data_IF_390255845251
#
_entry.id   IF_390255845251
#
_cell.length_a   1.000
_cell.length_b   1.000
_cell.length_c   1.000
_cell.angle_alpha   90.00
_cell.angle_beta   90.00
_cell.angle_gamma   90.00
#
_symmetry.space_group_name_H-M   'P 1'
#
loop_
_entity.id
_entity.type
_entity.pdbx_description
1 polymer ?
#
# COMPACT_ATOMS: atom_id res chain seq x y z
N UNK A 1 15.14 1.93 0.54
CA UNK A 1 15.19 0.61 1.25
C UNK A 1 14.35 -0.85 1.11
N UNK A 2 14.73 -1.80 1.68
CA UNK A 2 13.43 -2.86 0.62
C UNK A 2 12.17 -2.99 1.08
N UNK A 3 11.45 -3.25 -0.37
CA UNK A 3 9.99 -3.63 -0.33
C UNK A 3 9.49 -5.02 0.15
N UNK A 4 8.37 -4.22 1.10
CA UNK A 4 7.98 -5.57 1.46
C UNK A 4 6.95 -6.12 0.85
N UNK A 5 6.82 -7.30 0.53
CA UNK A 5 5.89 -8.43 -0.59
C UNK A 5 4.55 -8.84 0.31
N UNK A 6 4.57 -8.17 1.40
CA UNK A 6 3.24 -8.95 2.24
C UNK A 6 2.29 -8.32 1.99
N UNK A 7 1.91 -6.89 1.38
CA UNK A 7 0.77 -5.73 1.20
C UNK A 7 0.59 -6.60 -0.79
N UNK A 8 1.79 -6.43 -1.71
CA UNK A 8 1.46 -6.20 -3.00
C UNK A 8 0.84 -7.66 -2.86
N UNK A 9 0.87 -8.83 -1.99
CA UNK A 9 0.36 -10.14 -2.51
C UNK A 9 -0.86 -10.19 -1.92
N UNK A 10 -1.20 -9.61 -0.63
CA UNK A 10 -2.50 -9.41 -0.76
C UNK A 10 -3.55 -8.56 -1.55
N UNK A 11 -3.19 -8.09 -2.00
CA UNK A 11 -3.74 -6.90 -3.24
C UNK A 11 -3.68 -8.22 -4.71
N UNK A 12 -2.86 -9.00 -4.81
CA UNK A 12 -3.10 -9.63 -5.87
C UNK A 12 -3.96 -10.29 -5.73
N UNK A 13 -3.73 -11.23 -4.64
CA UNK A 13 -4.55 -12.38 -4.00
C UNK A 13 -6.61 -12.01 -4.05
N UNK A 14 -6.65 -10.80 -3.16
CA UNK A 14 -7.80 -9.82 -3.44
C UNK A 14 -8.55 -9.29 -5.08
N UNK A 15 -7.58 -9.31 -5.17
CA UNK A 15 -8.00 -8.75 -6.91
C UNK A 15 -7.85 -7.28 -6.79
N UNK A 16 -7.27 -6.56 -5.81
CA UNK A 16 -7.65 -4.93 -5.36
C UNK A 16 -6.40 -4.67 -6.31
N UNK A 17 -6.85 -3.85 -7.01
CA UNK A 17 -6.16 -2.93 -8.38
C UNK A 17 -5.74 -1.12 -7.60
N UNK A 18 -4.54 -0.97 -8.02
CA UNK A 18 -4.39 0.78 -7.90
C UNK A 18 -3.82 1.35 -9.30
N UNK A 19 -4.46 2.76 -9.47
CA UNK A 19 -3.94 3.40 -10.25
C UNK A 19 -2.48 3.59 -10.45
N UNK A 20 -2.49 3.51 -11.84
CA UNK A 20 -0.81 4.21 -11.87
C UNK A 20 -0.69 5.48 -11.35
N UNK A 21 0.37 5.66 -10.48
CA UNK A 21 0.82 7.04 -10.01
C UNK A 21 2.10 7.08 -9.98
N UNK A 22 2.97 8.02 -9.50
CA UNK A 22 4.09 8.01 -9.06
C UNK A 22 4.58 7.08 -8.21
N UNK A 23 4.12 6.82 -7.04
CA UNK A 23 4.63 5.63 -6.33
C UNK A 23 4.65 4.09 -6.95
N UNK A 24 3.68 3.91 -8.03
CA UNK A 24 3.58 2.82 -8.27
C UNK A 24 4.61 2.64 -9.09
N UNK A 25 4.97 3.48 -10.17
CA UNK A 25 6.29 3.78 -10.73
C UNK A 25 7.28 3.07 -10.44
N UNK A 26 7.79 4.18 -8.46
CA UNK A 26 8.48 3.91 -8.49
C UNK A 26 8.62 2.48 -7.66
N UNK A 27 7.63 2.18 -7.25
CA UNK A 27 7.71 0.44 -6.73
C UNK A 27 8.00 -0.52 -7.67
N UNK A 28 7.43 -0.10 -9.10
CA UNK A 28 7.73 -0.67 -10.43
C UNK A 28 9.07 -1.16 -10.46
N UNK A 29 10.15 0.36 -10.40
CA UNK A 29 11.57 0.46 -10.70
C UNK A 29 12.14 -0.32 -9.84
N UNK A 30 11.87 -0.43 -8.24
CA UNK A 30 12.31 -0.71 -7.28
C UNK A 30 12.25 -2.05 -6.91
N UNK A 31 11.28 -2.68 -7.70
CA UNK A 31 10.64 -4.07 -7.17
C UNK A 31 11.96 -5.32 -7.25
N UNK A 32 13.40 -5.09 -7.93
CA UNK A 32 14.83 -5.64 -7.58
C UNK A 32 15.09 -5.79 -6.47
N UNK A 33 14.67 -4.78 -5.70
CA UNK A 33 15.07 -4.63 -4.11
C UNK A 33 14.26 -6.24 -3.13
N UNK A 34 13.11 -6.34 -3.94
CA UNK A 34 12.55 -7.11 -3.38
C UNK A 34 12.50 -8.65 -3.92
N UNK A 35 13.01 -9.73 -3.06
CA UNK A 35 13.58 -11.40 -3.60
C UNK A 35 12.67 -11.98 -4.70
N UNK A 36 13.62 -12.27 -5.49
CA UNK A 36 13.40 -12.88 -6.97
C UNK A 36 12.00 -13.67 -6.27
N UNK A 37 11.98 -14.80 -5.51
CA UNK A 37 11.18 -15.55 -5.22
C UNK A 37 9.84 -14.80 -4.83
N UNK A 38 10.04 -14.18 -4.53
CA UNK A 38 8.91 -13.01 -3.83
C UNK A 38 8.17 -12.25 -4.56
N UNK A 39 8.80 -11.97 -5.82
CA UNK A 39 8.48 -11.40 -7.00
C UNK A 39 7.87 -12.38 -7.88
N UNK A 40 7.89 -13.49 -8.01
CA UNK A 40 7.29 -14.49 -8.65
C UNK A 40 6.44 -15.06 -8.19
N UNK A 41 6.45 -14.92 -6.87
CA UNK A 41 4.95 -15.17 -6.10
C UNK A 41 3.74 -14.19 -6.74
N UNK A 42 4.22 -13.00 -6.03
CA UNK A 42 2.95 -11.80 -6.38
C UNK A 42 2.83 -11.81 -7.68
N UNK A 43 3.33 -12.30 -9.19
CA UNK A 43 2.86 -12.28 -10.38
C UNK A 43 2.56 -13.45 -10.42
N UNK A 44 2.21 -14.48 -10.29
CA UNK A 44 1.90 -15.91 -9.63
C UNK A 44 0.47 -15.59 -9.45
N UNK A 45 0.33 -15.08 -7.86
CA UNK A 45 -1.01 -14.87 -7.69
C UNK A 45 -1.51 -14.08 -8.78
N UNK A 46 -0.88 -12.45 -8.84
CA UNK A 46 -2.07 -11.87 -10.25
C UNK A 46 -2.55 -12.69 -11.38
N UNK A 47 -1.53 -13.15 -11.91
CA UNK A 47 -2.10 -13.79 -12.85
C UNK A 47 -3.25 -15.34 -12.64
N UNK A 48 -3.38 -15.76 -11.26
CA UNK A 48 -4.06 -16.92 -11.21
C UNK A 48 -5.16 -16.36 -10.12
N UNK A 49 -5.00 -15.37 -9.54
CA UNK A 49 -6.00 -15.23 -8.16
C UNK A 49 -7.74 -14.50 -9.41
N UNK A 50 -8.67 -15.48 -8.85
CA UNK A 50 -10.01 -14.70 -9.10
C UNK A 50 -10.52 -14.84 -7.98
N UNK A 51 -10.21 -14.43 -6.89
CA UNK A 51 -11.52 -14.75 -5.58
C UNK A 51 -12.07 -13.12 -5.59
N UNK A 52 -12.53 -11.96 -6.45
CA UNK A 52 -13.07 -11.45 -6.59
C UNK A 52 -14.69 -11.86 -6.97
N UNK A 53 -13.96 -12.23 -8.13
CA UNK A 53 -14.76 -12.97 -8.99
C UNK A 53 -15.92 -14.54 -8.26
N UNK A 54 -14.84 -14.94 -7.91
CA UNK A 54 -15.23 -16.52 -7.50
C UNK A 54 -16.50 -16.13 -5.94
N UNK A 55 -16.34 -14.91 -5.55
CA UNK A 55 -17.08 -14.76 -4.01
C UNK A 55 -18.52 -14.31 -4.09
N UNK A 56 -18.18 -13.28 -5.67
CA UNK A 56 -19.42 -12.14 -6.10
C UNK A 56 -20.94 -12.69 -5.93
N UNK A 57 -21.42 -14.07 -6.06
CA UNK A 57 -22.47 -14.60 -6.55
C UNK A 57 -22.75 -15.21 -4.64
N UNK A 58 -21.68 -15.32 -3.84
CA UNK A 58 -22.44 -15.91 -2.75
C UNK A 58 -22.42 -14.37 -1.68
N UNK A 59 -22.99 -14.05 -0.85
CA UNK A 59 -23.09 -12.98 0.03
C UNK A 59 -22.30 -13.06 1.38
N UNK A 60 -22.19 -14.38 1.84
CA UNK A 60 -21.16 -14.36 2.99
C UNK A 60 -19.97 -14.30 2.64
N UNK A 61 -19.55 -14.97 1.50
CA UNK A 61 -18.11 -14.99 1.15
C UNK A 61 -17.72 -13.37 0.85
N UNK A 62 -18.81 -12.62 0.24
CA UNK A 62 -18.75 -11.15 -0.27
C UNK A 62 -18.72 -10.89 1.15
N UNK A 63 -19.43 -10.57 2.18
CA UNK A 63 -18.86 -9.87 3.21
C UNK A 63 -17.67 -10.19 3.97
N UNK A 64 -17.04 -11.50 3.62
CA UNK A 64 -15.80 -11.69 4.37
C UNK A 64 -14.75 -11.07 3.78
N UNK A 65 -15.08 -11.27 1.85
CA UNK A 65 -13.77 -10.44 1.56
C UNK A 65 -13.74 -9.12 1.58
N UNK A 66 -14.97 -8.39 2.01
CA UNK A 66 -14.71 -6.84 2.25
C UNK A 66 -14.67 -6.92 3.53
N UNK A 67 -14.31 -7.71 4.40
CA UNK A 67 -13.85 -7.38 5.78
C UNK A 67 -12.50 -7.28 5.74
N UNK A 68 -12.09 -8.26 4.86
CA UNK A 68 -10.61 -8.60 4.27
C UNK A 68 -10.17 -7.22 3.71
N UNK A 69 -10.73 -6.52 2.79
CA UNK A 69 -10.21 -5.41 2.25
C UNK A 69 -10.26 -3.98 3.32
N UNK A 70 -11.46 -4.24 4.59
CA UNK A 70 -11.05 -3.29 5.30
C UNK A 70 -10.30 -3.60 5.96
N UNK A 71 -10.04 -4.56 6.53
CA UNK A 71 -8.41 -4.93 7.37
C UNK A 71 -7.22 -4.57 6.41
N UNK A 72 -7.10 -4.87 5.75
CA UNK A 72 -6.10 -4.22 5.02
C UNK A 72 -5.96 -2.34 4.40
N UNK A 73 -7.19 -1.56 4.64
CA UNK A 73 -7.45 -0.64 4.71
C UNK A 73 -6.95 -0.07 6.26
N UNK A 74 -7.91 -0.75 7.28
CA UNK A 74 -7.25 -0.27 8.33
C UNK A 74 -4.95 -0.40 8.68
N UNK A 75 -4.95 -1.70 7.99
CA UNK A 75 -3.16 -1.66 8.15
C UNK A 75 -2.83 -0.32 7.29
N UNK A 76 -3.42 -0.18 6.33
CA UNK A 76 -2.58 0.85 5.63
C UNK A 76 -2.41 2.42 5.97
N UNK A 77 -3.86 2.69 6.94
CA UNK A 77 -4.24 3.77 7.60
C UNK A 77 -3.12 3.46 8.95
N UNK A 78 -2.52 2.55 9.52
CA UNK A 78 -1.72 2.74 10.57
C UNK A 78 -0.49 2.96 10.10
N UNK A 79 -0.12 2.19 8.67
CA UNK A 79 0.92 2.69 8.22
C UNK A 79 1.31 3.83 7.67
N UNK A 80 0.30 4.62 7.30
CA UNK A 80 0.66 6.09 7.16
C UNK A 80 0.98 7.25 8.45
N UNK A 81 0.03 6.42 9.49
CA UNK A 81 -0.04 7.37 10.44
C UNK A 81 1.45 7.05 11.03
N UNK A 82 2.10 6.00 11.28
CA UNK A 82 3.36 5.68 11.33
C UNK A 82 4.26 6.73 10.26
N UNK A 83 4.11 6.56 9.18
CA UNK A 83 4.90 7.35 8.34
C UNK A 83 4.94 8.92 8.92
N UNK A 84 3.53 9.50 8.84
CA UNK A 84 3.19 10.87 9.25
C UNK A 84 4.22 11.41 10.39
N UNK A 85 4.17 10.44 11.77
CA UNK A 85 4.76 10.69 13.18
C UNK A 85 6.33 10.35 12.91
N UNK A 86 6.82 9.32 12.02
CA UNK A 86 8.03 9.50 11.83
C UNK A 86 8.82 10.43 11.04
N UNK A 87 8.02 11.47 10.09
CA UNK A 87 8.39 12.44 9.01
C UNK A 87 8.40 13.40 10.37
N UNK A 88 6.64 13.47 10.75
CA UNK A 88 6.85 14.27 11.55
C UNK A 88 7.87 15.09 12.57
N UNK A 89 8.51 13.41 13.39
CA UNK A 89 9.97 13.50 14.32
C UNK A 89 11.19 14.14 13.28
N UNK A 90 11.22 13.74 12.58
CA UNK A 90 12.49 14.08 11.57
C UNK A 90 12.29 15.37 11.07
N UNK A 91 11.40 15.99 10.87
CA UNK A 91 11.26 17.39 10.76
C UNK A 91 11.78 18.17 11.88
N UNK A 92 11.34 17.80 13.21
CA UNK A 92 11.39 18.60 14.45
C UNK A 92 12.32 18.34 14.72
N UNK A 93 13.25 17.50 14.68
CA UNK A 93 15.10 17.43 14.88
C UNK A 93 16.03 18.43 14.11
N UNK A 94 15.49 18.05 12.52
CA UNK A 94 15.96 19.02 11.94
C UNK A 94 15.88 20.50 11.98
N UNK A 95 15.05 21.18 12.40
CA UNK A 95 14.40 22.61 13.11
C UNK A 95 15.26 22.54 14.06
N UNK A 96 15.54 21.78 15.19
CA UNK A 96 16.00 21.66 16.44
C UNK A 96 17.70 21.81 15.87
N UNK A 97 18.11 21.06 15.12
CA UNK A 97 19.44 21.04 14.72
C UNK A 97 20.32 22.30 13.75
N UNK A 98 19.03 23.39 13.12
CA UNK A 98 19.61 24.49 12.51
C UNK A 98 19.70 24.15 10.66
N UNK A 99 19.10 22.45 10.64
CA UNK A 99 19.24 22.52 9.12
C UNK A 99 17.94 22.10 8.42
N UNK A 100 16.95 23.71 8.66
CA UNK A 100 15.71 23.48 8.75
C UNK A 100 15.83 23.73 7.28
N UNK A 101 14.23 24.07 6.42
CA UNK A 101 14.10 24.11 5.50
C UNK A 101 14.36 23.03 4.89
N UNK A 102 14.38 21.79 4.81
CA UNK A 102 14.27 20.69 4.22
C UNK A 102 13.20 20.39 3.92
N UNK A 103 12.82 19.41 2.39
CA UNK A 103 11.28 19.05 2.27
C UNK A 103 11.25 17.62 3.33
N UNK A 104 10.39 18.00 3.95
CA UNK A 104 10.10 16.58 4.66
C UNK A 104 9.92 15.21 4.11
N UNK A 105 10.54 14.34 3.78
CA UNK A 105 10.41 13.05 2.64
C UNK A 105 10.26 11.61 3.72
N UNK A 106 9.81 10.62 2.95
CA UNK A 106 9.52 9.38 3.12
C UNK A 106 11.11 8.93 3.29
N UNK A 107 11.52 8.01 3.52
CA UNK A 107 12.39 6.90 3.66
C UNK A 107 13.24 6.08 2.44
N UNK A 108 12.27 6.93 1.50
CA UNK A 108 12.91 6.66 0.15
C UNK A 108 13.02 7.81 -0.27
N UNK A 109 13.47 9.05 0.26
CA UNK A 109 13.72 10.37 -0.54
C UNK A 109 12.14 11.26 -0.96
N UNK A 110 10.94 10.65 -1.09
CA UNK A 110 10.21 11.27 -1.99
C UNK A 110 8.93 11.25 -0.84
N UNK A 111 7.88 12.28 -1.08
CA UNK A 111 6.45 12.72 -0.19
C UNK A 111 5.74 11.56 -0.73
N UNK A 112 5.70 10.11 -0.67
CA UNK A 112 4.60 9.75 -0.89
C UNK A 112 3.36 9.49 0.21
N UNK A 113 3.29 10.46 1.18
CA UNK A 113 1.98 10.77 2.00
C UNK A 113 0.73 10.31 0.87
N UNK A 114 0.67 11.62 0.15
CA UNK A 114 -0.92 11.69 -0.89
C UNK A 114 -1.02 10.29 -0.93
N UNK A 115 -0.11 9.40 -1.72
CA UNK A 115 -0.03 8.62 -2.42
C UNK A 115 -0.03 7.13 -2.12
N UNK A 116 0.47 6.93 -0.37
CA UNK A 116 -0.65 6.05 0.70
C UNK A 116 -1.72 6.46 0.73
N UNK A 117 -2.38 7.30 1.23
CA UNK A 117 -3.75 7.76 1.42
C UNK A 117 -4.29 7.39 0.21
N UNK A 118 -4.41 7.66 -0.83
CA UNK A 118 -4.96 7.02 -2.57
C UNK A 118 -5.03 5.64 -2.15
N UNK A 119 -4.18 4.89 -2.21
CA UNK A 119 -3.71 3.13 -1.81
C UNK A 119 -4.52 2.60 -0.91
N UNK A 120 -4.46 3.43 0.17
CA UNK A 120 -5.88 3.17 1.49
C UNK A 120 -7.07 3.15 1.21
N UNK A 121 -7.71 4.05 0.25
CA UNK A 121 -8.85 4.42 -0.06
C UNK A 121 -9.17 3.77 -1.40
N UNK A 122 -7.93 2.93 -2.39
CA UNK A 122 -8.57 2.27 -2.79
C UNK A 122 -8.78 0.81 -2.31
N UNK A 123 -8.29 0.53 -1.44
CA UNK A 123 -8.59 -0.81 -0.43
C UNK A 123 -9.56 -1.00 0.37
N UNK A 124 -10.38 0.28 0.89
CA UNK A 124 -11.52 0.43 0.96
C UNK A 124 -12.48 0.17 0.49
N UNK A 125 -13.42 -0.79 0.67
CA UNK A 125 -14.30 -0.83 -0.44
C UNK A 125 -15.55 -0.52 -0.26
N UNK A 126 -15.90 -0.30 1.09
CA UNK A 126 -16.98 0.63 1.61
C UNK A 126 -16.89 2.00 0.28
N UNK A 127 -15.88 2.66 0.33
CA UNK A 127 -15.82 3.70 -0.31
C UNK A 127 -15.81 3.99 -1.68
N UNK A 128 -16.35 2.12 -2.39
CA UNK A 128 -16.52 1.96 -3.64
C UNK A 128 -17.79 1.80 -4.47
N UNK A 129 -18.39 1.57 -2.89
CA UNK A 129 -20.08 1.34 -3.03
C UNK A 129 -20.70 2.16 -3.05
N UNK A 130 -21.56 2.69 -4.23
CA UNK A 130 -22.68 3.92 -4.64
C UNK A 130 -24.04 3.52 -3.68
#
# INVERSE_FOLDING_TARGET
GAQSSIVPTLDALLNVVHEKDELREYLDEMKFYMPPSHRDLIKYVEDHSKVKQEVADNKELMKLYDDCCQEISIFRSQHLRYAADYIHNQSTKSTLFGSGGSKVRGTGGTPFMKYLRKHRDETDSSKHKK
#
